data_IF_307490997217
#
_entry.id   IF_307490997217
#
_cell.length_a   1.000
_cell.length_b   1.000
_cell.length_c   1.000
_cell.angle_alpha   90.00
_cell.angle_beta   90.00
_cell.angle_gamma   90.00
#
_symmetry.space_group_name_H-M   'P 1'
#
loop_
_entity.id
_entity.type
_entity.pdbx_description
1 polymer ?
#
# COMPACT_ATOMS: atom_id res chain seq x y z
N UNK A 1 -4.66 38.50 10.00
CA UNK A 1 -5.59 37.04 10.55
C UNK A 1 -6.48 36.88 10.53
N UNK A 2 -7.35 37.17 9.19
CA UNK A 2 -8.90 36.64 9.17
C UNK A 2 -8.68 35.33 8.82
N UNK A 3 -10.12 34.81 8.85
CA UNK A 3 -10.07 33.62 7.78
C UNK A 3 -9.99 33.23 6.76
N UNK A 4 -10.19 34.39 6.37
CA UNK A 4 -9.87 34.59 4.63
C UNK A 4 -8.25 34.01 4.12
N UNK A 5 -7.21 35.35 4.84
CA UNK A 5 -6.09 34.74 4.86
C UNK A 5 -5.67 33.34 4.70
N UNK A 6 -6.05 32.63 5.92
CA UNK A 6 -5.80 31.51 6.09
C UNK A 6 -6.19 30.70 5.01
N UNK A 7 -7.47 30.94 3.91
CA UNK A 7 -8.02 30.08 3.05
C UNK A 7 -7.03 30.24 1.90
N UNK A 8 -6.30 31.52 1.67
CA UNK A 8 -5.50 32.15 0.33
C UNK A 8 -4.25 30.96 1.26
N UNK A 9 -3.53 31.11 2.00
CA UNK A 9 -2.20 30.29 2.03
C UNK A 9 -2.24 28.93 1.94
N UNK A 10 -3.64 28.60 2.31
CA UNK A 10 -3.61 27.16 2.22
C UNK A 10 -3.91 26.83 0.64
N UNK A 11 -4.59 27.26 -0.16
CA UNK A 11 -4.77 27.27 -1.35
C UNK A 11 -3.24 27.62 -2.21
N UNK A 12 -2.66 28.66 -1.78
CA UNK A 12 -1.38 28.77 -2.59
C UNK A 12 -0.30 27.63 -2.51
N UNK A 13 -0.36 27.27 -0.74
CA UNK A 13 0.85 26.12 -0.44
C UNK A 13 0.44 24.67 -1.52
N UNK A 14 -1.11 24.72 -1.28
CA UNK A 14 -1.43 23.02 -2.34
C UNK A 14 -1.30 23.38 -4.37
N UNK A 15 -1.59 24.93 -4.53
CA UNK A 15 -1.14 25.27 -5.46
C UNK A 15 0.16 24.93 -6.12
N UNK A 16 1.58 25.14 -5.11
CA UNK A 16 2.41 24.68 -5.05
C UNK A 16 3.15 23.82 -5.17
N UNK A 17 2.22 22.36 -4.62
CA UNK A 17 2.65 20.92 -4.71
C UNK A 17 2.41 20.55 -6.33
N UNK A 18 2.32 21.54 -6.89
CA UNK A 18 2.04 21.25 -8.64
C UNK A 18 0.94 19.77 -9.09
N UNK A 19 0.78 19.90 -9.90
CA UNK A 19 -0.22 18.65 -10.90
C UNK A 19 0.37 17.52 -10.79
N UNK A 20 1.62 17.13 -10.44
CA UNK A 20 2.42 15.84 -10.05
C UNK A 20 2.05 14.59 -8.54
N UNK A 21 1.30 15.72 -7.69
CA UNK A 21 1.26 15.18 -6.39
C UNK A 21 0.01 13.87 -6.09
N UNK A 22 -0.51 13.96 -6.87
CA UNK A 22 -1.04 12.42 -6.94
C UNK A 22 -0.30 11.28 -7.35
N UNK A 23 0.29 11.24 -8.56
CA UNK A 23 1.15 10.39 -8.80
C UNK A 23 2.54 10.31 -7.73
N UNK A 24 3.12 10.84 -6.94
CA UNK A 24 3.93 10.59 -5.69
C UNK A 24 3.35 10.24 -4.99
N UNK A 25 1.88 10.58 -4.81
CA UNK A 25 1.31 9.53 -3.78
C UNK A 25 0.77 8.46 -3.72
N UNK A 26 0.56 8.48 -4.96
CA UNK A 26 0.00 6.71 -5.74
C UNK A 26 1.50 5.50 -5.41
N UNK A 27 2.56 6.01 -5.95
CA UNK A 27 3.85 5.60 -5.43
C UNK A 27 3.94 5.66 -4.48
N UNK A 28 3.97 5.98 -3.55
CA UNK A 28 4.18 6.33 -2.16
C UNK A 28 3.44 5.23 -1.71
N UNK A 29 2.02 4.95 -1.73
CA UNK A 29 1.14 4.19 -0.84
C UNK A 29 1.58 2.81 -1.59
N UNK A 30 1.61 2.49 -3.30
CA UNK A 30 2.27 1.53 -3.44
C UNK A 30 3.90 0.59 -2.73
N UNK A 31 4.53 2.00 -2.54
CA UNK A 31 5.59 0.99 -1.80
C UNK A 31 5.31 0.99 -0.24
N UNK A 32 4.62 1.69 0.63
CA UNK A 32 4.34 1.54 2.00
C UNK A 32 3.83 0.01 1.83
N UNK A 33 2.73 -0.18 1.21
CA UNK A 33 1.77 -1.45 1.15
C UNK A 33 2.72 -2.74 0.99
N UNK A 34 3.86 -2.57 -0.28
CA UNK A 34 4.73 -3.75 -0.14
C UNK A 34 5.35 -3.96 1.04
N UNK A 35 6.23 -2.70 1.12
CA UNK A 35 6.94 -2.57 2.89
C UNK A 35 6.16 -2.75 4.29
N UNK A 36 4.94 -3.57 4.31
CA UNK A 36 3.86 -3.62 5.17
C UNK A 36 3.82 -2.80 6.33
N UNK A 37 3.50 -1.15 5.73
CA UNK A 37 3.46 -0.01 6.71
C UNK A 37 1.98 0.26 6.62
N UNK A 38 1.36 0.51 7.80
CA UNK A 38 0.28 1.29 8.48
C UNK A 38 -0.11 2.19 7.07
N UNK A 39 -1.33 1.51 6.38
CA UNK A 39 -2.01 2.37 5.23
C UNK A 39 -3.23 3.38 5.90
N UNK A 40 -3.21 3.21 7.36
CA UNK A 40 -4.08 4.51 8.00
C UNK A 40 -3.60 5.79 7.76
N UNK A 41 -1.91 5.89 7.76
CA UNK A 41 -1.40 6.98 7.70
C UNK A 41 -1.21 7.88 6.48
N UNK A 42 -1.13 6.96 5.44
CA UNK A 42 -1.15 7.41 3.76
C UNK A 42 -2.96 7.76 4.09
N UNK A 43 -3.83 6.88 4.05
CA UNK A 43 -5.28 7.69 4.32
C UNK A 43 -5.69 8.71 4.79
N UNK A 44 -4.97 9.19 6.01
CA UNK A 44 -5.22 10.29 6.47
C UNK A 44 -4.80 11.32 6.18
N UNK A 45 -3.31 11.31 5.52
CA UNK A 45 -2.43 12.44 4.72
C UNK A 45 -3.10 12.67 3.18
N UNK A 46 -4.63 11.76 2.58
CA UNK A 46 -4.84 12.02 1.26
C UNK A 46 -6.16 12.77 1.45
N UNK A 47 -6.58 12.78 2.98
CA UNK A 47 -7.79 13.55 3.16
C UNK A 47 -7.33 14.41 3.61
N UNK A 48 -6.39 14.64 4.26
CA UNK A 48 -5.95 16.25 4.52
C UNK A 48 -5.39 17.14 3.80
N UNK A 49 -4.31 16.38 2.00
CA UNK A 49 -4.24 16.92 1.44
C UNK A 49 -4.83 17.36 0.31
N UNK A 50 -5.70 16.56 0.05
CA UNK A 50 -6.64 16.17 -1.44
C UNK A 50 -8.41 16.46 -1.05
N UNK A 51 -8.28 16.89 0.67
CA UNK A 51 -9.99 16.76 0.76
C UNK A 51 -10.57 15.29 0.85
N UNK A 52 -11.82 15.05 1.48
CA UNK A 52 -12.45 13.99 1.88
C UNK A 52 -12.76 13.18 0.54
N UNK A 53 -13.22 13.90 -0.36
CA UNK A 53 -14.27 13.36 -1.76
C UNK A 53 -12.79 12.63 -2.56
N UNK A 54 -11.67 13.79 -2.77
CA UNK A 54 -10.98 13.38 -4.00
C UNK A 54 -9.85 12.58 -3.29
N UNK A 55 -9.27 13.02 -2.11
CA UNK A 55 -8.34 11.69 -1.37
C UNK A 55 -8.61 10.19 -1.34
N UNK A 56 -10.25 9.78 -1.02
CA UNK A 56 -10.86 9.28 -1.17
C UNK A 56 -10.62 8.13 -2.42
N UNK A 57 -11.20 8.59 -3.31
CA UNK A 57 -10.85 8.29 -4.44
C UNK A 57 -9.61 7.72 -5.48
N UNK A 58 -8.51 8.76 -4.55
CA UNK A 58 -6.91 8.43 -5.17
C UNK A 58 -7.04 7.67 -4.30
N UNK A 59 -7.01 7.24 -2.60
CA UNK A 59 -6.53 6.12 -1.90
C UNK A 59 -7.20 4.64 -2.39
N UNK A 60 -8.63 4.65 -2.98
CA UNK A 60 -9.06 3.45 -3.52
C UNK A 60 -8.21 3.11 -4.83
N UNK A 61 -7.60 3.98 -5.71
CA UNK A 61 -6.83 3.45 -6.99
C UNK A 61 -5.80 3.34 -6.44
N UNK A 62 -4.89 4.09 -5.17
CA UNK A 62 -3.41 3.74 -5.33
C UNK A 62 -3.69 2.19 -4.29
N UNK A 63 -4.83 2.38 -3.54
CA UNK A 63 -4.33 0.45 -2.82
C UNK A 63 -4.96 -1.06 -3.29
N UNK A 64 -5.76 -0.45 -4.97
CA UNK A 64 -5.74 -1.79 -5.54
C UNK A 64 -4.56 -1.69 -6.54
N UNK A 65 -3.77 -0.61 -7.36
CA UNK A 65 -2.63 -0.94 -7.45
C UNK A 65 -1.40 -1.75 -6.77
N UNK A 66 -1.37 -1.27 -5.19
CA UNK A 66 -0.60 -1.41 -4.58
C UNK A 66 -1.10 -3.29 -3.87
N UNK A 67 -1.78 -3.73 -3.34
CA UNK A 67 -2.83 -4.84 -4.09
C UNK A 67 -2.30 -5.63 -4.79
N UNK A 68 -2.32 -5.59 -6.13
CA UNK A 68 -1.77 -6.05 -7.21
C UNK A 68 -0.24 -6.06 -7.38
N UNK A 69 0.14 -4.82 -7.08
CA UNK A 69 1.54 -4.79 -7.44
C UNK A 69 1.96 -5.70 -5.61
N UNK A 70 2.09 -6.04 -4.97
CA UNK A 70 2.03 -7.31 -3.76
C UNK A 70 1.84 -8.28 -4.04
N UNK A 71 0.35 -8.64 -4.65
CA UNK A 71 0.68 -9.61 -5.24
C UNK A 71 1.19 -10.07 -6.44
N UNK A 72 2.02 -9.99 -7.22
CA UNK A 72 2.92 -10.13 -8.04
C UNK A 72 4.07 -10.10 -7.15
N UNK A 73 4.44 -9.53 -6.32
CA UNK A 73 5.71 -9.53 -6.18
C UNK A 73 5.71 -10.43 -5.08
N UNK A 74 4.57 -10.94 -4.13
CA UNK A 74 4.44 -12.46 -3.50
C UNK A 74 4.43 -13.99 -4.42
N UNK A 75 4.08 -13.68 -5.56
CA UNK A 75 4.32 -14.73 -6.54
C UNK A 75 5.32 -14.70 -7.28
N UNK A 76 6.00 -14.03 -7.60
CA UNK A 76 7.22 -13.77 -8.77
C UNK A 76 8.41 -14.12 -7.74
N UNK A 77 8.60 -12.68 -6.65
CA UNK A 77 10.03 -13.03 -5.79
C UNK A 77 9.72 -14.04 -5.06
N UNK A 78 8.52 -14.30 -4.10
CA UNK A 78 8.61 -14.68 -2.87
C UNK A 78 8.64 -16.30 -3.12
N UNK A 79 9.02 -17.40 -4.31
CA UNK A 79 9.10 -17.99 -4.53
C UNK A 79 10.52 -19.11 -4.47
N UNK A 80 11.63 -18.25 -4.42
CA UNK A 80 13.12 -18.57 -3.73
C UNK A 80 13.30 -18.11 -2.26
N UNK A 81 12.41 -17.03 -1.90
CA UNK A 81 12.42 -17.65 -0.51
C UNK A 81 11.77 -18.30 0.60
N UNK A 82 10.18 -18.66 -0.44
CA UNK A 82 9.84 -19.90 0.58
C UNK A 82 10.27 -21.75 0.45
N UNK A 83 10.67 -21.50 -1.42
CA UNK A 83 11.80 -22.70 -1.23
C UNK A 83 13.25 -22.56 -0.16
N UNK A 84 13.28 -21.92 0.08
CA UNK A 84 14.48 -21.29 1.11
C UNK A 84 13.72 -21.61 2.57
N UNK A 85 13.01 -21.24 3.14
CA UNK A 85 12.61 -21.26 3.93
C UNK A 85 11.95 -23.16 4.37
N UNK A 86 11.74 -23.22 3.06
CA UNK A 86 10.92 -25.40 3.01
C UNK A 86 12.01 -26.04 3.32
N UNK A 87 13.37 -26.08 2.57
CA UNK A 87 14.64 -26.74 3.26
C UNK A 87 14.96 -26.09 4.18
N UNK A 88 14.78 -25.05 5.63
CA UNK A 88 14.88 -24.86 6.54
C UNK A 88 13.97 -25.54 7.63
N UNK A 89 12.73 -25.64 7.17
CA UNK A 89 12.04 -27.03 7.92
C UNK A 89 11.32 -27.73 7.31
N UNK A 90 11.88 -29.16 7.20
CA UNK A 90 11.45 -30.14 6.49
C UNK A 90 10.50 -30.60 7.69
N UNK A 91 10.44 -30.57 8.74
CA UNK A 91 8.98 -31.19 9.76
C UNK A 91 7.49 -30.38 8.81
N UNK A 92 7.77 -29.38 8.59
CA UNK A 92 6.67 -28.37 7.94
C UNK A 92 5.78 -29.28 6.98
N UNK A 93 6.62 -29.91 6.20
CA UNK A 93 6.34 -30.25 4.93
C UNK A 93 5.74 -31.91 4.73
N UNK A 94 6.52 -32.28 5.89
CA UNK A 94 5.71 -33.98 6.41
C UNK A 94 4.18 -33.51 7.19
N UNK A 95 4.18 -32.59 7.81
CA UNK A 95 2.37 -32.30 8.42
C UNK A 95 1.86 -31.87 7.57
N UNK A 96 2.62 -30.82 6.29
CA UNK A 96 1.34 -31.02 5.02
C UNK A 96 0.95 -32.26 4.64
N UNK A 97 1.64 -33.11 3.69
CA UNK A 97 1.29 -34.38 3.54
C UNK A 97 0.80 -35.34 4.41
N UNK A 98 0.99 -35.27 5.61
CA UNK A 98 0.12 -36.08 6.33
C UNK A 98 -1.19 -35.74 6.51
N UNK A 99 -1.66 -34.40 6.02
CA UNK A 99 -3.17 -33.53 6.31
C UNK A 99 -3.72 -33.72 4.88
N UNK A 100 -3.10 -33.76 3.68
CA UNK A 100 -3.05 -34.10 2.45
C UNK A 100 -3.71 -35.80 2.15
N UNK A 101 -3.04 -36.73 2.73
CA UNK A 101 -3.21 -38.15 3.12
C UNK A 101 -4.86 -38.34 4.05
N UNK A 102 -4.56 -37.72 4.89
CA UNK A 102 -5.95 -38.23 5.91
C UNK A 102 -7.15 -37.06 5.28
N UNK A 103 -7.36 -36.33 4.14
CA UNK A 103 -8.28 -35.14 3.75
C UNK A 103 -8.94 -36.33 2.69
N UNK A 104 -8.76 -37.48 2.17
CA UNK A 104 -9.22 -37.80 0.68
C UNK A 104 -9.74 -38.68 1.31
#
# INVERSE_FOLDING_TARGET
>A
GSPGELLENAKDFIAAAGDAGPAYFVLAYIIATVALLPASVLTLAAGYLYGPAYGTALVSVSSTAAAAASFLISRYAARPVVEGYMTKYPKFVLIQKAIEEEGA
#
